data_IF_106426991468
#
_entry.id   IF_106426991468
#
_cell.length_a   1.000
_cell.length_b   1.000
_cell.length_c   1.000
_cell.angle_alpha   90.00
_cell.angle_beta   90.00
_cell.angle_gamma   90.00
#
_symmetry.space_group_name_H-M   'P 1'
#
loop_
_entity.id
_entity.type
_entity.pdbx_description
1 polymer ?
#
# COMPACT_ATOMS: atom_id res chain seq x y z
N UNK A 1 -47.35 -30.69 0.27
CA UNK A 1 -45.72 -30.38 0.48
C UNK A 1 -45.84 -28.81 1.21
N UNK A 2 -44.94 -29.06 2.49
CA UNK A 2 -45.08 -28.00 3.48
C UNK A 2 -44.72 -26.24 2.85
N UNK A 3 -44.61 -25.27 3.21
CA UNK A 3 -44.26 -24.41 2.69
C UNK A 3 -42.53 -24.54 3.24
N UNK A 4 -41.76 -24.40 1.99
CA UNK A 4 -40.10 -23.66 2.81
C UNK A 4 -40.07 -22.41 3.59
N UNK A 5 -40.22 -22.40 4.20
CA UNK A 5 -39.25 -21.25 5.64
C UNK A 5 -37.85 -20.69 4.74
N UNK A 6 -38.45 -19.68 3.39
CA UNK A 6 -37.37 -18.82 2.93
C UNK A 6 -36.32 -18.24 4.06
N UNK A 7 -37.52 -17.53 5.07
CA UNK A 7 -36.67 -16.82 5.91
C UNK A 7 -35.62 -17.26 7.03
N UNK A 8 -35.91 -18.48 7.50
CA UNK A 8 -34.85 -19.46 8.23
C UNK A 8 -33.55 -19.96 7.43
N UNK A 9 -34.32 -20.22 6.04
CA UNK A 9 -32.86 -20.41 5.24
C UNK A 9 -31.86 -19.53 5.15
N UNK A 10 -32.26 -18.18 4.54
CA UNK A 10 -31.54 -17.26 4.33
C UNK A 10 -30.87 -16.61 6.14
N UNK A 11 -31.32 -16.45 7.08
CA UNK A 11 -30.72 -16.63 7.75
C UNK A 11 -29.45 -17.00 8.42
N UNK A 12 -29.62 -18.92 8.09
CA UNK A 12 -28.76 -19.32 8.26
C UNK A 12 -27.27 -19.72 7.14
N UNK A 13 -27.93 -19.10 6.03
CA UNK A 13 -26.89 -18.47 5.31
C UNK A 13 -25.93 -17.40 5.33
N UNK A 14 -26.70 -16.35 6.35
CA UNK A 14 -26.33 -14.93 6.71
C UNK A 14 -25.27 -15.40 7.62
N UNK A 15 -25.41 -16.39 8.76
CA UNK A 15 -24.82 -16.78 9.81
C UNK A 15 -23.65 -18.01 9.55
N UNK A 16 -23.53 -18.82 8.51
CA UNK A 16 -22.78 -19.23 7.78
C UNK A 16 -21.73 -18.59 7.25
N UNK A 17 -22.26 -17.37 6.26
CA UNK A 17 -21.29 -16.54 5.24
C UNK A 17 -20.39 -15.76 6.53
N UNK A 18 -20.79 -14.87 7.48
CA UNK A 18 -20.45 -14.34 8.59
C UNK A 18 -19.54 -15.36 9.59
N UNK A 19 -19.20 -16.81 9.33
CA UNK A 19 -18.42 -17.40 10.21
C UNK A 19 -17.54 -17.46 9.49
N UNK A 20 -17.68 -18.19 8.24
CA UNK A 20 -16.82 -18.37 7.09
C UNK A 20 -15.81 -16.69 7.08
N UNK A 21 -16.05 -15.54 6.97
CA UNK A 21 -15.43 -14.75 7.06
C UNK A 21 -14.34 -14.07 8.08
N UNK A 22 -15.19 -14.33 9.30
CA UNK A 22 -14.65 -14.12 10.62
C UNK A 22 -13.20 -15.29 10.54
N UNK A 23 -13.79 -16.15 9.84
CA UNK A 23 -12.10 -17.70 9.77
C UNK A 23 -11.42 -17.32 9.43
N UNK A 24 -11.78 -16.63 8.24
CA UNK A 24 -10.79 -16.26 6.79
C UNK A 24 -10.47 -14.80 7.53
N UNK A 25 -10.62 -13.89 8.10
CA UNK A 25 -9.51 -12.72 8.70
C UNK A 25 -8.97 -13.43 9.53
N UNK A 26 -9.08 -14.37 10.57
CA UNK A 26 -8.61 -15.01 11.82
C UNK A 26 -7.23 -15.65 10.84
N UNK A 27 -7.36 -16.38 10.00
CA UNK A 27 -6.11 -17.18 9.50
C UNK A 27 -5.31 -15.96 8.56
N UNK A 28 -6.20 -15.16 7.94
CA UNK A 28 -5.72 -14.09 7.26
C UNK A 28 -4.47 -13.03 7.78
N UNK A 29 -4.60 -12.49 8.98
CA UNK A 29 -3.56 -12.28 10.22
C UNK A 29 -2.52 -13.03 10.64
N UNK A 30 -3.60 -14.34 11.09
CA UNK A 30 -2.07 -15.24 11.22
C UNK A 30 -0.74 -15.47 10.49
N UNK A 31 -1.58 -15.46 9.15
CA UNK A 31 -0.49 -15.43 7.78
C UNK A 31 0.43 -14.31 7.82
N UNK A 32 -0.03 -13.45 8.01
CA UNK A 32 0.72 -12.06 8.32
C UNK A 32 1.62 -12.28 9.47
N UNK A 33 1.01 -12.47 10.36
CA UNK A 33 2.10 -12.62 12.06
C UNK A 33 3.18 -13.69 11.38
N UNK A 34 3.27 -14.56 10.49
CA UNK A 34 3.90 -15.63 10.33
C UNK A 34 4.74 -15.51 9.31
N UNK A 35 4.31 -14.35 8.22
CA UNK A 35 5.51 -14.40 7.26
C UNK A 35 5.75 -12.68 7.11
N UNK A 36 5.12 -11.86 7.76
CA UNK A 36 6.06 -10.38 7.55
C UNK A 36 7.05 -10.62 8.91
N UNK A 37 8.17 -10.52 7.99
CA UNK A 37 9.01 -9.85 8.94
C UNK A 37 9.94 -8.65 8.98
N UNK A 38 9.67 -7.88 8.15
CA UNK A 38 10.74 -6.76 7.65
C UNK A 38 9.70 -5.48 7.29
N UNK A 39 10.18 -4.72 6.87
CA UNK A 39 9.55 -2.84 6.73
C UNK A 39 10.28 -1.97 6.11
N UNK A 40 10.14 -1.56 5.30
CA UNK A 40 11.22 -0.31 4.76
C UNK A 40 11.02 0.89 5.68
N UNK A 41 12.18 1.60 5.80
CA UNK A 41 11.65 2.40 6.98
C UNK A 41 11.29 3.74 6.56
N UNK A 42 11.13 3.45 5.23
CA UNK A 42 10.44 4.46 4.21
C UNK A 42 8.82 4.38 4.91
N UNK A 43 8.13 3.11 4.97
CA UNK A 43 7.16 3.31 5.24
C UNK A 43 6.99 3.35 6.79
N UNK A 44 7.74 2.86 7.57
CA UNK A 44 8.07 3.37 8.97
C UNK A 44 7.57 5.10 9.64
N UNK A 45 8.47 5.82 8.60
CA UNK A 45 9.06 7.46 8.72
C UNK A 45 7.31 7.73 8.24
N UNK A 46 7.41 7.55 7.26
CA UNK A 46 5.95 7.88 6.53
C UNK A 46 4.71 7.83 7.18
N UNK A 47 4.82 6.69 7.78
CA UNK A 47 3.71 6.45 8.99
C UNK A 47 3.64 7.12 10.50
N UNK A 48 4.96 7.66 11.09
CA UNK A 48 5.39 8.83 11.92
C UNK A 48 4.58 9.35 11.63
N UNK A 49 4.87 10.28 9.94
CA UNK A 49 4.93 12.06 9.66
C UNK A 49 3.10 11.98 9.85
N UNK A 50 2.48 10.58 9.31
CA UNK A 50 0.98 10.56 9.44
C UNK A 50 0.31 10.34 10.96
N UNK A 51 0.75 9.40 11.53
CA UNK A 51 0.13 9.70 13.41
C UNK A 51 -0.46 8.12 13.19
N UNK A 52 0.49 7.12 12.47
CA UNK A 52 -0.46 6.24 12.27
C UNK A 52 0.69 5.37 12.73
N UNK A 53 -0.27 4.18 13.19
CA UNK A 53 0.00 3.20 13.82
C UNK A 53 0.40 2.19 12.93
N UNK A 54 1.26 1.41 12.16
CA UNK A 54 1.04 0.38 11.16
C UNK A 54 0.82 -0.82 12.17
N UNK A 55 1.00 -1.07 12.74
CA UNK A 55 0.62 -2.50 13.78
C UNK A 55 -0.93 -2.73 13.53
N UNK A 56 -1.88 -1.38 14.28
CA UNK A 56 -2.94 -1.16 14.19
C UNK A 56 -3.50 -1.32 13.04
N UNK A 57 -3.26 -0.51 11.40
CA UNK A 57 -3.43 -0.63 10.46
C UNK A 57 -3.49 -2.28 10.22
N UNK A 58 -2.36 -2.57 10.21
CA UNK A 58 -2.32 -4.31 9.57
C UNK A 58 -3.58 -4.95 10.11
N UNK A 59 -4.13 -4.44 11.64
CA UNK A 59 -5.06 -5.94 12.25
C UNK A 59 -6.24 -5.07 12.00
N UNK A 60 -6.23 -4.02 10.92
CA UNK A 60 -7.75 -3.33 10.38
C UNK A 60 -7.37 -4.31 8.83
N UNK A 61 -6.55 -4.96 8.62
CA UNK A 61 -6.65 -5.51 7.05
C UNK A 61 -7.59 -6.67 6.72
N UNK A 62 -8.00 -6.62 5.63
CA UNK A 62 -8.78 -7.54 5.00
C UNK A 62 -8.22 -8.32 4.20
N UNK A 63 -8.68 -9.97 4.01
CA UNK A 63 -8.02 -10.76 3.02
C UNK A 63 -8.54 -10.75 1.41
N UNK A 64 -7.74 -10.71 0.35
CA UNK A 64 -8.30 -11.03 -0.84
C UNK A 64 -9.24 -12.05 -1.17
N UNK A 65 -10.27 -11.56 -1.60
CA UNK A 65 -11.37 -12.25 -2.23
C UNK A 65 -10.95 -13.29 -2.46
N UNK A 66 -9.69 -13.75 -3.71
CA UNK A 66 -9.18 -15.05 -3.84
C UNK A 66 -8.08 -15.37 -2.94
N UNK A 67 -7.54 -15.01 -1.56
CA UNK A 67 -7.07 -15.67 -1.11
C UNK A 67 -8.17 -17.10 -0.16
N UNK A 68 -7.68 -18.16 0.22
CA UNK A 68 -6.25 -18.55 0.35
C UNK A 68 -5.64 -18.88 -0.99
N UNK A 69 -6.79 -19.43 -2.34
CA UNK A 69 -6.32 -19.69 -3.54
C UNK A 69 -5.61 -19.20 -4.15
N UNK A 70 -5.73 -18.04 -3.52
CA UNK A 70 -4.32 -17.40 -4.53
C UNK A 70 -2.68 -16.66 -3.70
N UNK A 71 -1.89 -16.84 -4.10
CA UNK A 71 -0.80 -16.65 -3.16
C UNK A 71 -0.56 -14.67 -3.33
N UNK A 72 -0.64 -14.29 -2.54
CA UNK A 72 -0.16 -12.85 -1.89
C UNK A 72 0.87 -12.19 -2.77
N UNK A 73 2.28 -12.97 -3.04
CA UNK A 73 3.15 -13.23 -3.53
C UNK A 73 3.35 -12.85 -5.18
N UNK A 74 2.23 -13.37 -5.40
CA UNK A 74 2.75 -13.66 -7.17
C UNK A 74 2.86 -12.01 -7.89
N UNK A 75 2.31 -11.36 -7.45
CA UNK A 75 1.71 -9.92 -8.84
C UNK A 75 2.75 -9.02 -8.46
N UNK A 76 4.20 -8.49 -8.82
CA UNK A 76 4.28 -7.37 -9.14
C UNK A 76 2.55 -6.39 -8.76
N UNK A 77 3.08 -5.08 -8.04
CA UNK A 77 2.49 -4.36 -8.32
C UNK A 77 1.70 -3.48 -9.18
N UNK A 78 0.92 -3.69 -9.95
CA UNK A 78 0.79 -2.57 -11.23
C UNK A 78 0.76 -1.60 -10.83
N UNK A 79 2.07 -1.12 -11.51
CA UNK A 79 2.78 0.42 -11.35
C UNK A 79 1.68 1.10 -11.63
N UNK A 80 1.31 2.47 -10.85
CA UNK A 80 0.41 3.34 -10.89
C UNK A 80 0.88 4.33 -12.18
N UNK A 81 0.10 4.41 -12.98
CA UNK A 81 0.36 5.76 -13.86
C UNK A 81 0.17 6.69 -13.07
N UNK A 82 0.92 8.21 -13.44
CA UNK A 82 0.76 9.28 -12.69
C UNK A 82 -0.55 9.82 -13.45
N UNK A 83 -1.02 9.67 -14.55
CA UNK A 83 -2.64 9.94 -15.12
C UNK A 83 -3.56 9.37 -14.17
N UNK A 84 -3.15 7.94 -13.64
CA UNK A 84 -4.46 7.45 -12.61
C UNK A 84 -4.38 7.85 -11.29
N UNK A 85 -3.51 9.00 -10.86
CA UNK A 85 -3.54 9.66 -9.76
C UNK A 85 -4.40 11.20 -9.64
N UNK A 86 -4.78 11.31 -11.26
CA UNK A 86 -5.73 12.18 -11.31
C UNK A 86 -6.98 12.68 -10.66
N UNK A 87 -7.46 11.11 -10.58
CA UNK A 87 -9.11 11.33 -9.72
C UNK A 87 -8.90 11.81 -7.98
N UNK A 88 -7.44 11.23 -7.50
CA UNK A 88 -7.33 12.12 -5.86
C UNK A 88 -7.42 13.26 -5.85
N UNK A 89 -7.39 13.96 -6.65
CA UNK A 89 -6.89 15.25 -6.53
C UNK A 89 -7.99 16.54 -6.82
N UNK A 90 -9.38 15.87 -7.52
CA UNK A 90 -9.95 16.58 -8.40
C UNK A 90 -11.75 16.18 -7.67
N UNK A 91 -11.55 14.91 -7.17
CA UNK A 91 -12.71 13.62 -6.74
C UNK A 91 -13.35 13.50 -8.25
N UNK A 92 -12.88 12.92 -8.74
CA UNK A 92 -13.28 12.46 -10.09
C UNK A 92 -14.29 11.84 -10.17
N UNK A 93 -15.59 12.58 -11.29
CA UNK A 93 -16.66 11.66 -11.66
C UNK A 93 -16.73 10.71 -12.25
N UNK A 94 -15.28 10.05 -12.96
CA UNK A 94 -15.42 8.72 -13.97
C UNK A 94 -14.70 7.89 -12.82
N UNK A 95 -15.97 6.92 -12.98
CA UNK A 95 -15.87 5.45 -12.10
C UNK A 95 -15.48 4.88 -13.11
N UNK A 96 -14.57 4.45 -14.17
CA UNK A 96 -13.55 3.77 -14.97
C UNK A 96 -12.28 3.99 -13.70
N UNK A 97 -11.74 5.43 -13.80
CA UNK A 97 -10.75 5.85 -13.52
C UNK A 97 -10.78 5.83 -11.55
N UNK A 98 -11.54 5.87 -11.25
CA UNK A 98 -12.19 5.31 -9.32
C UNK A 98 -11.90 3.75 -9.05
N UNK A 99 -12.80 2.99 -9.87
CA UNK A 99 -12.38 1.59 -10.02
C UNK A 99 -10.85 1.33 -10.15
N UNK A 100 -10.48 1.92 -11.14
CA UNK A 100 -8.68 1.54 -11.61
C UNK A 100 -8.08 2.06 -10.59
N UNK A 101 -8.57 3.15 -9.92
CA UNK A 101 -7.74 3.66 -8.61
C UNK A 101 -7.70 2.92 -7.16
N UNK A 102 -9.29 2.50 -6.91
CA UNK A 102 -9.50 1.73 -5.90
C UNK A 102 -8.77 0.33 -6.21
N UNK A 103 -8.70 -0.28 -7.68
CA UNK A 103 -7.80 -1.72 -7.10
C UNK A 103 -6.46 -1.47 -6.59
N UNK A 104 -5.92 -0.43 -6.98
CA UNK A 104 -4.54 -0.02 -6.35
C UNK A 104 -4.09 0.21 -5.19
N UNK A 105 -4.74 0.95 -4.85
CA UNK A 105 -4.92 1.46 -3.28
C UNK A 105 -6.27 0.83 -2.32
N UNK A 106 -7.00 -0.08 -3.00
CA UNK A 106 -8.09 -0.86 -2.17
C UNK A 106 -7.61 -2.11 -2.46
N UNK A 107 -6.80 -2.63 -3.75
CA UNK A 107 -6.21 -3.87 -3.60
C UNK A 107 -6.52 -5.20 -2.00
N UNK A 108 -7.07 -5.74 -1.95
CA UNK A 108 -6.93 -6.22 -0.32
C UNK A 108 -5.31 -6.51 -0.05
N UNK A 109 -5.45 -5.99 0.76
CA UNK A 109 -4.18 -5.62 1.76
C UNK A 109 -4.08 -4.77 2.90
N UNK A 110 -3.29 -3.77 3.79
CA UNK A 110 -3.25 -3.25 4.49
C UNK A 110 -3.56 -1.61 4.47
N UNK A 111 -4.94 -0.98 4.36
CA UNK A 111 -5.42 0.10 4.12
C UNK A 111 -4.78 1.07 5.26
N UNK A 112 -3.90 1.84 5.19
CA UNK A 112 -3.99 2.69 6.29
C UNK A 112 -3.78 4.32 5.75
N UNK A 113 -5.39 4.56 5.94
CA UNK A 113 -5.15 6.07 5.56
C UNK A 113 -5.95 6.39 6.80
N UNK A 114 -6.68 7.39 7.26
CA UNK A 114 -6.56 9.17 6.28
C UNK A 114 -5.69 10.40 6.62
N UNK A 115 -5.65 11.53 5.91
CA UNK A 115 -6.61 12.17 7.18
C UNK A 115 -7.45 12.70 6.81
N UNK A 116 -8.02 13.27 5.69
CA UNK A 116 -9.35 13.64 4.88
C UNK A 116 -9.10 12.89 3.37
N UNK A 117 -8.36 11.93 3.19
CA UNK A 117 -8.28 11.41 1.99
C UNK A 117 -9.74 11.07 0.78
N UNK A 118 -10.11 11.76 -0.11
CA UNK A 118 -10.94 11.30 -0.82
C UNK A 118 -10.21 10.34 -2.17
N UNK A 119 -9.89 8.91 -1.30
CA UNK A 119 -9.24 8.62 -1.81
C UNK A 119 -7.59 7.92 -1.87
N UNK A 120 -6.85 8.81 -1.52
CA UNK A 120 -5.57 7.85 -0.88
C UNK A 120 -4.41 8.52 -0.07
N UNK A 121 -3.72 8.14 0.97
CA UNK A 121 -2.88 8.75 1.72
C UNK A 121 -1.68 7.51 2.18
N UNK A 122 -1.72 6.58 2.10
CA UNK A 122 -1.04 5.11 2.36
C UNK A 122 -1.99 3.94 1.80
N UNK A 123 -1.09 3.05 1.30
CA UNK A 123 -1.55 1.60 1.10
C UNK A 123 -0.02 0.82 1.12
N UNK A 124 -0.75 -0.13 2.25
CA UNK A 124 0.27 -1.54 2.53
C UNK A 124 -0.21 -2.76 2.52
N UNK A 125 0.64 -3.75 1.57
CA UNK A 125 0.21 -4.91 1.10
C UNK A 125 1.00 -5.80 1.59
N UNK A 126 1.26 -7.03 1.93
CA UNK A 126 2.16 -7.96 2.55
C UNK A 126 2.68 -8.52 1.03
N UNK A 127 4.29 -8.16 0.46
CA UNK A 127 4.73 -8.61 -0.49
C UNK A 127 5.93 -9.55 0.09
N UNK A 128 6.83 -10.78 -0.33
CA UNK A 128 7.42 -11.99 0.19
C UNK A 128 8.58 -11.49 1.46
N UNK A 129 7.35 -11.84 2.57
CA UNK A 129 7.68 -11.97 3.90
C UNK A 129 7.80 -10.21 4.12
N UNK A 130 7.08 -9.12 3.86
CA UNK A 130 7.77 -7.91 4.07
C UNK A 130 6.56 -7.04 3.38
N UNK A 131 6.35 -5.89 4.27
CA UNK A 131 5.50 -4.76 3.94
C UNK A 131 5.84 -3.93 2.78
N UNK A 132 5.12 -3.97 1.78
CA UNK A 132 5.25 -3.06 0.93
C UNK A 132 4.00 -2.34 0.54
N UNK A 133 4.36 -1.10 -0.11
CA UNK A 133 3.52 0.02 0.02
C UNK A 133 3.40 1.27 -0.96
N UNK A 134 2.28 1.90 -1.11
CA UNK A 134 2.63 2.75 -1.99
C UNK A 134 1.93 3.98 -1.31
N UNK A 135 2.46 5.10 -1.01
CA UNK A 135 2.34 6.70 -0.97
C UNK A 135 1.88 7.80 -1.63
N UNK A 136 0.94 8.50 -1.97
CA UNK A 136 1.01 9.88 -2.29
C UNK A 136 2.29 10.75 -0.90
N UNK A 137 3.43 11.20 -1.90
CA UNK A 137 4.26 12.90 -1.83
C UNK A 137 4.28 13.66 -2.09
N UNK A 138 3.28 14.61 -1.69
CA UNK A 138 2.72 16.12 -2.95
C UNK A 138 2.43 15.50 -3.94
N UNK A 139 3.06 15.68 -5.30
CA UNK A 139 2.61 15.55 -6.72
C UNK A 139 2.94 14.16 -7.31
N UNK A 140 3.77 13.46 -6.60
CA UNK A 140 4.52 12.40 -6.72
C UNK A 140 4.21 11.30 -5.69
N UNK A 141 4.10 10.09 -6.42
CA UNK A 141 3.77 8.51 -6.39
C UNK A 141 5.02 7.74 -5.72
N UNK A 142 5.53 7.47 -4.30
CA UNK A 142 5.94 6.74 -4.30
C UNK A 142 5.82 5.31 -3.76
N UNK A 143 6.64 4.10 -4.17
CA UNK A 143 6.27 3.23 -4.01
C UNK A 143 7.32 2.16 -3.57
N UNK A 144 7.40 1.28 -2.92
CA UNK A 144 8.07 0.49 -2.22
C UNK A 144 7.94 -1.10 -2.30
N UNK A 145 8.67 -2.17 -2.80
CA UNK A 145 8.25 -3.79 -2.77
C UNK A 145 9.43 -4.07 -2.96
N UNK A 146 9.89 -5.03 -2.08
CA UNK A 146 11.59 -5.32 -1.74
C UNK A 146 12.24 -4.30 -1.18
N UNK A 147 13.78 -4.18 -1.78
CA UNK A 147 14.82 -3.19 -1.31
C UNK A 147 14.67 -2.20 -2.37
N UNK A 148 13.91 -2.07 -2.80
CA UNK A 148 13.53 -1.28 -4.04
C UNK A 148 12.74 -0.19 -4.22
N UNK A 149 12.46 0.78 -4.22
CA UNK A 149 11.51 1.91 -4.66
C UNK A 149 11.73 2.78 -5.48
N UNK A 150 10.27 3.22 -5.77
CA UNK A 150 10.00 4.27 -7.09
C UNK A 150 9.75 4.86 -6.99
N UNK A 151 9.69 5.79 -7.48
CA UNK A 151 9.47 7.33 -7.65
C UNK A 151 8.80 8.00 -8.61
N UNK A 152 7.92 8.28 -8.70
CA UNK A 152 7.17 8.63 -10.30
C UNK A 152 6.74 10.01 -9.82
N UNK A 153 7.52 10.79 -10.60
CA UNK A 153 7.11 12.40 -10.81
C UNK A 153 5.90 12.22 -11.26
N UNK A 154 4.79 13.98 -11.22
CA UNK A 154 4.07 14.23 -11.96
C UNK A 154 4.56 15.18 -13.21
N UNK A 155 5.40 15.52 -13.38
CA UNK A 155 6.21 16.32 -14.92
C UNK A 155 7.52 15.45 -14.89
N UNK A 156 7.88 15.55 -16.48
CA UNK A 156 8.78 14.98 -16.94
C UNK A 156 9.86 15.66 -16.56
N UNK A 157 11.42 15.05 -15.93
CA UNK A 157 12.50 15.99 -15.85
C UNK A 157 13.47 16.49 -17.26
N UNK A 158 13.55 18.08 -16.93
CA UNK A 158 14.26 18.32 -17.66
C UNK A 158 15.55 17.31 -18.74
N UNK A 159 16.02 17.26 -19.66
CA UNK A 159 17.44 16.22 -20.19
C UNK A 159 18.72 16.36 -19.43
N UNK A 160 18.65 18.08 -19.22
CA UNK A 160 19.96 18.15 -18.37
C UNK A 160 19.82 17.01 -17.17
N UNK A 161 19.07 17.68 -16.49
CA UNK A 161 18.53 16.65 -14.80
C UNK A 161 18.28 15.12 -15.10
N UNK A 162 17.78 14.97 -15.88
CA UNK A 162 17.61 13.67 -15.88
C UNK A 162 18.98 12.88 -16.82
N UNK A 163 19.85 13.63 -17.28
CA UNK A 163 21.30 12.76 -17.48
C UNK A 163 21.88 12.42 -15.93
N UNK A 164 21.89 14.04 -15.46
CA UNK A 164 22.94 13.84 -13.89
C UNK A 164 22.14 13.71 -12.70
N UNK A 165 20.80 13.02 -12.59
CA UNK A 165 20.36 11.96 -11.78
C UNK A 165 21.03 10.91 -11.08
N UNK A 166 21.41 10.24 -12.05
CA UNK A 166 21.47 8.41 -11.35
C UNK A 166 22.88 8.99 -10.35
N UNK A 167 22.86 8.29 -9.12
CA UNK A 167 24.32 8.48 -8.50
C UNK A 167 23.75 9.33 -7.56
N UNK A 168 22.48 10.32 -7.93
CA UNK A 168 22.76 11.27 -6.78
C UNK A 168 21.93 11.28 -5.68
N UNK A 169 21.83 11.97 -4.88
CA UNK A 169 20.97 11.95 -3.48
C UNK A 169 19.47 12.75 -4.08
N UNK A 170 18.45 11.33 -3.52
CA UNK A 170 17.11 12.21 -3.92
C UNK A 170 16.14 13.50 -3.04
N UNK A 171 16.62 13.82 -2.09
CA UNK A 171 16.81 15.14 -1.62
C UNK A 171 17.22 16.18 -2.40
N UNK A 172 18.46 15.90 -3.40
CA UNK A 172 18.25 17.30 -4.28
C UNK A 172 17.43 17.44 -5.08
N UNK A 173 16.32 16.57 -5.27
CA UNK A 173 15.92 16.54 -5.89
C UNK A 173 14.22 17.14 -5.53
N UNK A 174 13.66 16.22 -4.35
CA UNK A 174 12.58 16.31 -3.57
C UNK A 174 13.14 16.75 -2.06
N UNK A 175 12.26 17.99 -1.73
CA UNK A 175 12.26 18.38 -0.52
C UNK A 175 11.49 17.82 0.11
N UNK A 176 11.98 16.55 1.32
CA UNK A 176 10.49 16.04 1.54
C UNK A 176 11.38 15.51 3.20
N UNK A 177 11.11 15.92 4.37
CA UNK A 177 10.92 15.56 5.51
C UNK A 177 11.95 13.96 5.21
N UNK A 178 11.06 12.79 4.96
CA UNK A 178 11.37 11.65 4.73
C UNK A 178 12.92 11.32 3.85
N UNK A 179 13.15 11.85 3.29
CA UNK A 179 14.35 11.95 2.00
C UNK A 179 15.71 12.26 2.80
N UNK A 180 15.36 13.02 4.13
CA UNK A 180 16.26 13.98 4.60
C UNK A 180 16.85 12.82 5.61
N UNK A 181 15.75 12.43 6.62
CA UNK A 181 15.67 10.90 7.61
C UNK A 181 16.41 9.77 6.64
N UNK A 182 16.05 9.30 5.50
CA UNK A 182 16.28 8.18 4.87
C UNK A 182 17.15 8.25 3.30
N UNK A 183 18.18 8.87 3.50
CA UNK A 183 19.24 9.13 2.68
C UNK A 183 18.64 8.03 1.65
N UNK A 184 18.33 8.37 0.33
CA UNK A 184 18.40 7.61 -0.80
C UNK A 184 19.09 8.38 -2.33
N UNK A 185 19.79 7.31 -2.44
CA UNK A 185 20.20 7.35 -4.09
C UNK A 185 19.73 6.76 -5.51
N UNK A 186 19.60 7.39 -6.55
CA UNK A 186 18.97 7.28 -7.65
C UNK A 186 20.01 6.35 -8.43
N UNK A 187 19.07 5.29 -8.60
CA UNK A 187 19.72 4.43 -9.42
C UNK A 187 19.61 4.33 -10.63
N UNK A 188 18.21 4.32 -11.20
CA UNK A 188 17.80 4.75 -12.37
C UNK A 188 17.27 5.44 -12.64
N UNK A 189 16.98 6.63 -14.19
CA UNK A 189 15.31 7.13 -14.19
C UNK A 189 15.08 6.63 -16.02
N UNK A 190 13.85 6.78 -15.89
CA UNK A 190 12.74 6.40 -16.60
C UNK A 190 12.09 7.00 -17.01
N UNK A 191 11.96 7.45 -18.36
CA UNK A 191 10.61 8.21 -18.73
C UNK A 191 9.85 7.42 -19.03
N UNK A 192 8.28 7.56 -18.67
CA UNK A 192 7.11 7.16 -19.09
C UNK A 192 7.00 8.12 -20.27
N UNK A 193 6.55 8.14 -21.53
CA UNK A 193 6.59 8.82 -22.42
C UNK A 193 4.53 8.24 -22.63
N UNK A 194 3.81 7.44 -22.22
CA UNK A 194 2.87 8.01 -22.34
C UNK A 194 1.82 8.49 -21.47
N UNK A 195 2.46 8.52 -20.10
CA UNK A 195 2.21 9.53 -19.42
C UNK A 195 2.75 11.29 -19.21
N UNK A 196 3.75 10.92 -19.89
CA UNK A 196 4.59 12.23 -19.67
C UNK A 196 5.33 12.71 -18.08
N UNK A 197 6.09 11.10 -17.69
CA UNK A 197 6.03 11.36 -16.62
C UNK A 197 7.60 10.84 -16.44
N UNK A 198 8.77 10.94 -15.43
CA UNK A 198 10.08 10.61 -14.55
C UNK A 198 9.63 9.53 -13.80
N UNK A 199 10.14 8.43 -13.95
CA UNK A 199 10.30 7.27 -12.45
C UNK A 199 11.29 7.08 -12.12
N UNK A 200 12.22 7.57 -11.00
CA UNK A 200 12.68 7.53 -9.98
C UNK A 200 13.16 6.09 -9.59
N UNK A 201 13.89 5.22 -9.93
CA UNK A 201 14.16 3.85 -9.33
C UNK A 201 15.36 3.93 -8.40
N UNK A 202 15.25 3.53 -6.64
CA UNK A 202 16.43 3.87 -5.51
C UNK A 202 16.06 2.65 -4.80
N UNK A 203 17.80 1.99 -4.01
CA UNK A 203 17.33 1.44 -2.88
C UNK A 203 16.79 1.60 -2.10
N UNK A 204 16.52 0.78 -1.38
CA UNK A 204 15.55 1.10 0.26
C UNK A 204 16.57 0.13 0.89
N UNK A 205 17.09 0.11 2.08
CA UNK A 205 17.28 -0.84 2.68
C UNK A 205 15.61 -1.55 3.33
N UNK A 206 15.70 -2.93 4.09
CA UNK A 206 14.69 -3.65 4.53
C UNK A 206 15.36 -3.61 6.63
N UNK A 207 14.33 -3.09 7.38
CA UNK A 207 14.70 -3.61 8.93
C UNK A 207 13.29 -4.31 8.81
N UNK A 208 14.18 -4.85 10.39
CA UNK A 208 13.25 -6.15 11.06
C UNK A 208 11.93 -5.40 11.24
N UNK A 209 10.42 -6.21 11.33
CA UNK A 209 9.08 -5.52 11.53
C UNK A 209 8.52 -6.57 12.09
N UNK A 210 8.15 -6.27 13.18
CA UNK A 210 7.09 -7.00 13.99
C UNK A 210 5.63 -7.15 13.85
N UNK A 211 4.69 -7.81 13.83
CA UNK A 211 3.49 -7.46 13.61
C UNK A 211 3.29 -7.96 15.20
N UNK A 212 2.77 -6.61 15.82
CA UNK A 212 2.29 -7.13 17.15
C UNK A 212 0.97 -8.28 17.02
N UNK A 213 1.13 -8.92 18.15
CA UNK A 213 -0.31 -9.77 18.62
C UNK A 213 -1.39 -8.98 19.11
N UNK A 214 -2.14 -9.79 18.66
CA UNK A 214 -3.83 -8.93 19.72
C UNK A 214 -3.54 -9.03 20.84
N UNK A 215 -2.94 -10.28 21.91
CA UNK A 215 -2.57 -10.49 22.97
C UNK A 215 -1.97 -9.58 24.10
N UNK A 216 -1.07 -8.87 22.85
CA UNK A 216 0.33 -7.81 23.36
C UNK A 216 0.14 -6.53 23.51
N UNK A 217 -1.38 -6.05 22.65
CA UNK A 217 -1.87 -4.90 22.89
C UNK A 217 -2.60 -4.90 24.06
N UNK A 218 -2.94 -5.82 24.71
CA UNK A 218 -3.84 -5.44 25.94
C UNK A 218 -2.93 -4.72 27.51
N UNK A 219 -1.86 -5.29 27.02
CA UNK A 219 -0.65 -5.02 28.71
C UNK A 219 -0.48 -3.42 28.26
N UNK A 220 -0.10 -3.01 27.05
CA UNK A 220 0.55 -1.39 27.03
C UNK A 220 -0.51 -0.64 27.34
N UNK A 221 -1.67 -0.31 27.79
CA UNK A 221 -2.79 0.29 28.47
C UNK A 221 -3.01 0.70 29.59
N UNK A 222 -2.22 -0.38 30.39
CA UNK A 222 -2.68 -0.48 32.14
C UNK A 222 -1.06 0.23 32.69
#
# INVERSE_FOLDING_TARGET
>A
MAPVDTAAIDGRIAEFIGRVEAERTRLFHEHLHATVRRASPLLLGLATMEGVSIAEAVSQSRPPENWPRMPLYDFPPSRLRVSQLRPIRRGSTNLHEERRFRRVFCDPGVIIRPVDDPRGRFAVRPHSGMLAFTAAIGPSLLSAFGATATLMLRDPLPDTLAIAMPGRPLRQLIDHPLFSEHPCRVLRLDSDTQAGSSILSFRVPLVPFEIPRPEDATVASA
#
